data_IF_217196763948
#
_entry.id   IF_217196763948
#
_cell.length_a   1.000
_cell.length_b   1.000
_cell.length_c   1.000
_cell.angle_alpha   90.00
_cell.angle_beta   90.00
_cell.angle_gamma   90.00
#
_symmetry.space_group_name_H-M   'P 1'
#
loop_
_entity.id
_entity.type
_entity.pdbx_description
1 polymer ?
#
# COMPACT_ATOMS: atom_id res chain seq x y z
N UNK A 1 -3.56 -21.87 -25.83
CA UNK A 1 -3.52 -20.86 -24.78
C UNK A 1 -4.71 -21.31 -23.60
N UNK A 2 -6.23 -21.74 -24.36
CA UNK A 2 -7.06 -22.46 -23.59
C UNK A 2 -6.74 -23.12 -22.40
N UNK A 3 -6.23 -24.66 -23.04
CA UNK A 3 -5.66 -25.31 -22.02
C UNK A 3 -4.98 -24.60 -20.88
N UNK A 4 -3.68 -24.05 -20.69
CA UNK A 4 -3.35 -23.24 -19.99
C UNK A 4 -4.22 -22.72 -19.13
N UNK A 5 -5.16 -21.55 -19.65
CA UNK A 5 -5.59 -21.11 -18.68
C UNK A 5 -6.77 -21.77 -18.20
N UNK A 6 -7.25 -23.23 -18.31
CA UNK A 6 -8.31 -23.91 -17.83
C UNK A 6 -7.11 -24.25 -16.41
N UNK A 7 -5.92 -24.81 -16.81
CA UNK A 7 -4.75 -25.46 -16.02
C UNK A 7 -4.93 -24.45 -14.84
N UNK A 8 -4.42 -23.26 -15.20
CA UNK A 8 -4.22 -22.03 -14.31
C UNK A 8 -5.13 -21.01 -13.46
N UNK A 9 -6.26 -21.66 -13.41
CA UNK A 9 -7.93 -20.77 -12.80
C UNK A 9 -7.37 -19.40 -12.31
N UNK A 10 -5.82 -19.14 -11.63
CA UNK A 10 -6.09 -18.27 -11.15
C UNK A 10 -5.29 -16.94 -11.80
N UNK A 11 -4.34 -17.66 -12.57
CA UNK A 11 -3.75 -16.77 -13.95
C UNK A 11 -4.42 -15.50 -14.26
N UNK A 12 -4.54 -14.09 -14.59
CA UNK A 12 -5.16 -13.72 -15.41
C UNK A 12 -3.83 -12.89 -16.86
N UNK A 13 -4.54 -12.70 -17.71
CA UNK A 13 -3.61 -12.79 -18.97
C UNK A 13 -4.08 -11.22 -19.61
N UNK A 14 -2.75 -10.66 -19.97
CA UNK A 14 -2.69 -9.42 -20.91
C UNK A 14 -2.93 -10.09 -22.51
N UNK A 15 -3.75 -9.16 -23.09
CA UNK A 15 -4.39 -9.20 -24.71
C UNK A 15 -4.13 -7.87 -25.51
N UNK A 16 -2.76 -8.12 -25.84
CA UNK A 16 -2.05 -6.58 -26.77
C UNK A 16 -2.50 -6.40 -27.79
N UNK A 17 -3.00 -5.55 -28.27
CA UNK A 17 -3.10 -5.41 -29.95
C UNK A 17 -2.06 -4.31 -30.42
N UNK A 18 -1.94 -4.61 -32.12
CA UNK A 18 -0.45 -4.15 -32.72
C UNK A 18 -0.75 -3.67 -33.94
N UNK A 19 -0.38 -2.77 -34.28
CA UNK A 19 -0.38 -2.06 -35.43
C UNK A 19 0.87 -1.99 -36.29
N UNK A 20 0.83 -1.80 -37.81
CA UNK A 20 1.76 -1.27 -38.88
C UNK A 20 1.91 0.34 -38.26
N UNK A 21 3.07 1.02 -39.10
CA UNK A 21 2.84 2.40 -38.99
C UNK A 21 2.25 3.17 -39.72
N UNK A 22 1.65 2.18 -40.88
CA UNK A 22 0.31 3.14 -41.91
C UNK A 22 -0.56 3.68 -41.58
N UNK A 23 -0.94 4.50 -41.80
CA UNK A 23 -2.42 5.28 -41.48
C UNK A 23 -2.08 6.30 -40.12
N UNK A 24 -3.78 6.50 -39.38
CA UNK A 24 -3.16 7.69 -38.27
C UNK A 24 -4.11 7.22 -36.98
N UNK A 25 -5.44 5.83 -37.47
CA UNK A 25 -5.88 5.50 -36.33
C UNK A 25 -5.29 4.40 -35.86
N UNK A 26 -3.99 3.99 -35.36
CA UNK A 26 -3.63 2.75 -35.39
C UNK A 26 -4.01 1.90 -33.26
N UNK A 27 -3.98 3.59 -32.46
CA UNK A 27 -4.62 3.05 -31.42
C UNK A 27 -5.98 2.31 -31.21
N UNK A 28 -7.13 3.00 -32.32
CA UNK A 28 -8.70 2.72 -31.79
C UNK A 28 -8.32 0.70 -32.68
N UNK A 29 -7.59 0.65 -34.15
CA UNK A 29 -7.37 -0.53 -34.56
C UNK A 29 -6.80 -1.44 -33.65
N UNK A 30 -5.83 -0.77 -32.84
CA UNK A 30 -5.18 -2.05 -32.34
C UNK A 30 -6.06 -2.49 -30.89
N UNK A 31 -6.78 -1.88 -30.31
CA UNK A 31 -7.77 -1.90 -29.60
C UNK A 31 -8.83 -3.00 -29.62
N UNK A 32 -9.31 -2.63 -30.49
CA UNK A 32 -10.31 -3.47 -31.76
C UNK A 32 -10.17 -4.92 -32.02
N UNK A 33 -8.90 -5.49 -32.14
CA UNK A 33 -8.09 -6.37 -32.63
C UNK A 33 -7.80 -7.12 -31.40
N UNK A 34 -7.36 -6.80 -30.36
CA UNK A 34 -7.22 -7.08 -29.04
C UNK A 34 -8.89 -7.65 -28.31
N UNK A 35 -9.93 -6.72 -28.52
CA UNK A 35 -11.23 -7.11 -27.58
C UNK A 35 -11.43 -8.04 -28.76
N UNK A 36 -11.17 -8.30 -30.37
CA UNK A 36 -11.63 -9.13 -30.93
C UNK A 36 -11.07 -10.91 -30.33
N UNK A 37 -9.65 -10.75 -29.83
CA UNK A 37 -9.08 -11.89 -28.94
C UNK A 37 -9.67 -12.41 -28.01
N UNK A 38 -10.46 -11.25 -26.65
CA UNK A 38 -11.17 -11.38 -25.80
C UNK A 38 -12.18 -12.01 -25.99
N UNK A 39 -13.27 -11.37 -27.08
CA UNK A 39 -14.36 -12.48 -27.27
C UNK A 39 -14.44 -13.43 -27.76
N UNK A 40 -13.87 -13.38 -28.26
CA UNK A 40 -13.35 -15.77 -29.10
C UNK A 40 -12.76 -16.23 -27.95
N UNK A 41 -12.14 -15.81 -26.47
CA UNK A 41 -11.91 -16.23 -25.46
C UNK A 41 -13.20 -16.56 -24.56
N UNK A 42 -13.74 -15.17 -24.14
CA UNK A 42 -14.66 -15.58 -23.25
C UNK A 42 -16.16 -16.33 -24.29
N UNK A 43 -16.47 -16.16 -25.25
CA UNK A 43 -17.15 -16.91 -25.57
C UNK A 43 -17.55 -17.77 -26.47
N UNK A 44 -16.38 -18.57 -27.54
CA UNK A 44 -16.22 -19.50 -27.26
C UNK A 44 -15.66 -20.77 -26.25
N UNK A 45 -14.74 -20.05 -26.01
CA UNK A 45 -13.73 -20.88 -24.67
C UNK A 45 -14.61 -20.82 -23.37
N UNK A 46 -15.43 -20.40 -23.23
CA UNK A 46 -16.05 -19.93 -21.92
C UNK A 46 -15.06 -19.44 -20.77
N UNK A 47 -13.84 -18.51 -20.82
CA UNK A 47 -12.81 -18.36 -19.95
C UNK A 47 -13.38 -17.19 -19.52
N UNK A 48 -13.56 -16.98 -18.13
CA UNK A 48 -14.48 -15.98 -17.37
C UNK A 48 -13.91 -14.30 -17.96
N UNK A 49 -14.10 -13.64 -18.15
CA UNK A 49 -13.55 -11.78 -18.30
C UNK A 49 -13.07 -11.31 -17.41
N UNK A 50 -13.33 -11.39 -16.47
CA UNK A 50 -12.30 -11.18 -15.34
C UNK A 50 -10.70 -11.82 -15.18
N UNK A 51 -10.58 -12.74 -16.13
CA UNK A 51 -9.17 -13.19 -16.40
C UNK A 51 -8.53 -12.53 -17.62
N UNK A 52 -9.02 -10.81 -18.14
CA UNK A 52 -8.14 -10.84 -19.44
C UNK A 52 -8.68 -9.24 -18.97
N UNK A 53 -7.22 -8.04 -19.56
CA UNK A 53 -7.90 -7.13 -19.85
C UNK A 53 -6.99 -6.69 -21.49
N UNK A 54 -7.44 -5.98 -21.99
CA UNK A 54 -6.70 -5.46 -23.50
C UNK A 54 -6.10 -3.90 -23.11
N UNK A 55 -4.99 -4.26 -23.63
CA UNK A 55 -4.23 -3.16 -24.43
C UNK A 55 -4.11 -2.79 -26.02
N UNK A 56 -3.83 -1.65 -26.40
CA UNK A 56 -3.83 -0.35 -27.34
C UNK A 56 -2.49 -0.58 -27.45
N UNK A 57 -1.31 -1.13 -28.06
CA UNK A 57 -0.13 -0.64 -28.56
C UNK A 57 0.09 0.39 -29.59
N UNK A 58 -0.60 0.30 -30.72
CA UNK A 58 -0.70 1.31 -31.95
C UNK A 58 0.15 0.83 -32.37
N UNK A 59 1.30 1.48 -33.29
CA UNK A 59 2.31 1.43 -33.38
C UNK A 59 3.84 1.36 -33.25
N UNK A 60 3.33 1.69 -31.52
CA UNK A 60 4.94 2.11 -30.70
C UNK A 60 5.70 0.85 -30.85
N UNK A 61 5.68 -0.29 -31.06
CA UNK A 61 6.10 -1.42 -30.39
C UNK A 61 6.07 -2.46 -31.53
N UNK A 62 6.80 -2.02 -32.76
CA UNK A 62 6.96 -2.87 -34.14
C UNK A 62 8.01 -3.74 -33.74
N UNK A 63 7.27 -5.70 -34.02
CA UNK A 63 8.13 -6.61 -34.08
C UNK A 63 8.93 -6.50 -35.33
N UNK A 64 8.82 -5.96 -36.30
CA UNK A 64 9.77 -6.09 -37.45
C UNK A 64 9.78 -4.24 -37.95
N UNK A 65 10.85 -4.23 -38.20
CA UNK A 65 10.91 -2.83 -39.09
C UNK A 65 9.85 -2.45 -40.01
N UNK A 66 9.07 -1.34 -40.16
CA UNK A 66 7.85 -1.09 -41.31
C UNK A 66 8.44 -0.90 -43.00
N UNK A 67 9.84 -1.21 -42.78
CA UNK A 67 10.13 -1.08 -44.52
C UNK A 67 9.42 -2.40 -45.41
N UNK A 68 8.96 -3.33 -45.23
CA UNK A 68 8.52 -4.22 -46.23
C UNK A 68 7.66 -4.87 -45.82
N UNK A 69 6.00 -4.67 -46.63
CA UNK A 69 4.73 -5.32 -46.51
C UNK A 69 5.01 -6.56 -45.68
N UNK A 70 5.55 -7.67 -45.85
CA UNK A 70 6.09 -8.88 -45.29
C UNK A 70 6.21 -8.35 -43.54
N UNK A 71 7.13 -7.52 -43.27
CA UNK A 71 7.66 -6.77 -42.01
C UNK A 71 5.89 -6.34 -41.22
N UNK A 72 5.69 -5.41 -42.35
CA UNK A 72 4.25 -5.13 -41.74
C UNK A 72 3.06 -5.43 -41.29
N UNK A 73 3.09 -6.93 -42.02
CA UNK A 73 2.03 -8.08 -41.78
C UNK A 73 2.60 -8.45 -40.41
N UNK A 74 4.14 -8.83 -40.01
CA UNK A 74 4.07 -9.44 -38.71
C UNK A 74 4.13 -8.50 -38.03
N UNK A 75 3.74 -7.22 -37.92
CA UNK A 75 3.25 -5.93 -37.02
C UNK A 75 2.12 -6.30 -36.50
N UNK A 76 1.04 -6.47 -37.55
CA UNK A 76 -0.44 -6.10 -37.03
C UNK A 76 -1.22 -7.41 -36.84
N UNK A 77 -0.83 -7.24 -35.61
CA UNK A 77 -1.02 -8.84 -34.38
C UNK A 77 -1.39 -8.78 -33.38
N UNK A 78 -2.03 -9.59 -32.56
CA UNK A 78 -2.54 -9.78 -30.85
C UNK A 78 -1.33 -10.41 -30.65
N UNK A 79 -1.05 -10.31 -29.03
CA UNK A 79 0.05 -10.88 -28.36
C UNK A 79 -1.07 -10.94 -26.92
N UNK A 80 -1.13 -12.67 -26.43
CA UNK A 80 -1.46 -12.84 -25.05
C UNK A 80 -0.18 -13.24 -24.52
N UNK A 81 -0.16 -13.09 -23.07
CA UNK A 81 0.63 -12.80 -22.13
C UNK A 81 -0.05 -12.73 -21.00
N UNK A 82 0.82 -13.94 -19.87
CA UNK A 82 0.29 -13.76 -18.62
C UNK A 82 1.06 -12.93 -17.99
N UNK A 83 -0.02 -12.37 -17.15
CA UNK A 83 0.07 -10.52 -16.14
C UNK A 83 0.95 -10.96 -15.22
N UNK A 84 1.11 -9.65 -14.20
CA UNK A 84 1.67 -9.92 -13.01
C UNK A 84 0.82 -9.92 -12.30
N UNK A 85 -0.69 -9.54 -12.85
CA UNK A 85 -1.94 -9.36 -12.12
C UNK A 85 -2.36 -10.80 -11.81
N UNK A 86 -3.34 -11.39 -10.36
CA UNK A 86 -4.08 -12.37 -10.03
C UNK A 86 -5.68 -11.64 -10.32
N UNK A 87 -6.56 -12.64 -9.88
CA UNK A 87 -8.19 -12.55 -10.29
C UNK A 87 -8.48 -11.94 -9.06
N UNK A 88 -7.59 -11.44 -7.98
CA UNK A 88 -7.98 -11.09 -6.77
C UNK A 88 -8.06 -9.34 -7.07
N UNK A 89 -6.59 -8.97 -8.07
CA UNK A 89 -6.27 -7.78 -8.36
C UNK A 89 -7.71 -7.37 -9.07
N UNK A 90 -7.94 -8.32 -10.02
CA UNK A 90 -8.78 -7.83 -11.19
C UNK A 90 -10.32 -7.59 -10.65
N UNK A 91 -10.95 -8.65 -9.52
CA UNK A 91 -11.86 -8.75 -8.67
C UNK A 91 -12.15 -6.92 -8.58
N UNK A 92 -10.88 -6.44 -7.45
CA UNK A 92 -11.07 -4.93 -6.90
C UNK A 92 -11.30 -4.10 -8.16
N UNK A 93 -10.13 -4.05 -9.38
CA UNK A 93 -10.58 -3.02 -10.50
C UNK A 93 -12.08 -3.16 -11.31
N UNK A 94 -12.61 -4.50 -10.81
CA UNK A 94 -13.97 -4.85 -11.35
C UNK A 94 -15.06 -3.69 -10.85
N UNK A 95 -14.69 -4.23 -9.41
CA UNK A 95 -15.62 -3.41 -8.04
C UNK A 95 -15.86 -1.78 -8.41
N UNK A 96 -14.60 -1.24 -8.69
CA UNK A 96 -14.17 0.02 -9.03
C UNK A 96 -15.15 0.60 -10.02
N UNK A 97 -15.18 -0.46 -10.91
CA UNK A 97 -15.17 0.12 -12.76
C UNK A 97 -16.72 0.10 -12.04
N UNK A 98 -17.04 -1.08 -11.85
CA UNK A 98 -18.79 -1.26 -11.37
C UNK A 98 -19.34 -0.41 -10.41
N UNK A 99 -18.37 0.34 -9.28
CA UNK A 99 -19.47 1.94 -9.11
C UNK A 99 -19.12 2.90 -9.93
N UNK A 100 -18.19 3.32 -10.76
CA UNK A 100 -18.40 4.20 -11.57
C UNK A 100 -19.84 4.30 -12.82
N UNK A 101 -19.99 2.69 -13.18
CA UNK A 101 -21.13 2.60 -14.08
C UNK A 101 -22.18 2.63 -13.30
N UNK A 102 -22.08 2.93 -12.08
CA UNK A 102 -23.27 2.83 -10.76
C UNK A 102 -24.27 1.35 -11.21
N UNK A 103 -23.07 0.23 -10.95
CA UNK A 103 -23.63 -1.24 -11.69
C UNK A 103 -23.27 -1.59 -10.19
N UNK A 104 -24.06 -1.55 -9.19
CA UNK A 104 -23.22 -1.28 -7.52
C UNK A 104 -23.93 -3.16 -7.31
N UNK A 105 -24.75 -3.69 -7.68
CA UNK A 105 -25.35 -5.18 -7.09
C UNK A 105 -23.84 -5.95 -8.13
N UNK A 106 -23.32 -5.33 -9.32
CA UNK A 106 -21.65 -6.30 -9.88
C UNK A 106 -21.05 -5.81 -9.19
N UNK A 107 -21.12 -4.67 -8.54
CA UNK A 107 -20.00 -3.53 -7.63
C UNK A 107 -19.74 -4.98 -6.35
N UNK A 108 -20.72 -5.32 -5.73
CA UNK A 108 -20.92 -5.80 -4.62
C UNK A 108 -20.67 -7.64 -4.71
N UNK A 109 -20.73 -8.05 -5.95
CA UNK A 109 -20.19 -9.58 -6.41
C UNK A 109 -19.27 -9.47 -6.72
N UNK A 110 -18.48 -8.77 -7.08
CA UNK A 110 -16.55 -8.35 -6.90
C UNK A 110 -16.19 -8.37 -5.73
N UNK A 111 -16.49 -7.98 -4.98
CA UNK A 111 -16.29 -7.45 -3.40
C UNK A 111 -16.18 -8.45 -3.03
N UNK A 112 -17.10 -9.37 -2.54
CA UNK A 112 -17.54 -10.67 -2.27
C UNK A 112 -16.56 -11.43 -3.10
N UNK A 113 -15.93 -11.61 -4.14
CA UNK A 113 -15.12 -12.16 -4.46
C UNK A 113 -13.70 -12.18 -4.07
N UNK A 114 -13.68 -10.92 -4.21
CA UNK A 114 -12.15 -10.31 -3.65
C UNK A 114 -11.95 -10.55 -2.23
N UNK A 115 -13.03 -10.40 -1.45
CA UNK A 115 -12.86 -10.66 0.34
C UNK A 115 -13.22 -12.23 0.48
N UNK A 116 -12.86 -13.33 -0.65
CA UNK A 116 -12.59 -14.76 -0.44
C UNK A 116 -11.66 -15.06 -1.14
N UNK A 117 -10.74 -14.51 -2.01
CA UNK A 117 -9.57 -14.68 -2.80
C UNK A 117 -8.68 -13.88 -2.59
N UNK A 118 -7.77 -14.21 -1.25
CA UNK A 118 -6.44 -13.28 -1.36
C UNK A 118 -5.53 -13.55 -2.36
N UNK A 119 -5.23 -11.96 -2.64
CA UNK A 119 -4.05 -11.94 -3.79
C UNK A 119 -2.45 -12.53 -3.16
N UNK A 120 -1.71 -12.94 -4.23
CA UNK A 120 -0.49 -13.65 -4.11
C UNK A 120 0.56 -12.67 -3.40
N UNK A 121 0.88 -12.72 -1.95
CA UNK A 121 1.35 -12.13 -0.90
C UNK A 121 0.89 -11.13 -0.18
N UNK A 122 -0.33 -10.90 -0.39
CA UNK A 122 -1.05 -9.65 0.02
C UNK A 122 -1.35 -10.37 1.47
N UNK A 123 -0.84 -9.77 2.43
CA UNK A 123 -0.58 -9.55 3.85
C UNK A 123 -1.93 -9.20 5.00
N UNK A 124 -2.73 -9.15 4.40
CA UNK A 124 -4.14 -9.13 4.39
C UNK A 124 -4.74 -7.75 4.76
N UNK A 125 -4.75 -7.11 4.21
CA UNK A 125 -5.15 -5.43 4.13
C UNK A 125 -6.54 -4.83 3.93
N UNK A 126 -7.10 -6.11 4.33
CA UNK A 126 -8.88 -6.20 4.04
C UNK A 126 -9.59 -4.72 4.44
N UNK A 127 -9.10 -4.48 5.61
CA UNK A 127 -9.67 -3.17 6.11
C UNK A 127 -9.74 -1.74 5.13
N UNK A 128 -8.54 -1.84 4.60
CA UNK A 128 -8.42 -0.87 3.67
C UNK A 128 -9.41 -0.77 2.78
N UNK A 129 -10.72 -1.57 2.33
CA UNK A 129 -11.86 -1.54 1.35
C UNK A 129 -12.79 -0.33 2.64
N UNK A 130 -12.77 -0.55 3.85
CA UNK A 130 -13.38 -0.04 4.61
C UNK A 130 -13.20 1.56 4.82
N UNK A 131 -11.76 2.07 3.96
CA UNK A 131 -11.23 3.06 4.17
C UNK A 131 -10.98 3.66 2.58
N UNK A 132 -11.27 2.83 1.83
CA UNK A 132 -10.99 3.20 0.15
C UNK A 132 -12.63 4.09 -0.25
N UNK A 133 -12.55 5.39 -0.39
CA UNK A 133 -13.55 6.42 -0.58
C UNK A 133 -14.20 6.51 -2.21
N UNK A 134 -13.89 5.64 -2.72
CA UNK A 134 -14.04 5.26 -4.29
C UNK A 134 -15.67 4.09 -4.16
N UNK A 135 -15.40 3.61 -2.87
CA UNK A 135 -16.47 2.53 -2.60
C UNK A 135 -17.59 3.38 -1.55
N UNK A 136 -17.39 4.94 -1.36
CA UNK A 136 -18.48 5.16 -0.28
C UNK A 136 -19.71 5.43 -0.35
N UNK A 137 -20.30 5.20 -1.66
CA UNK A 137 -21.88 5.31 -2.49
C UNK A 137 -22.20 4.16 -1.83
N UNK A 138 -21.57 3.01 -1.75
CA UNK A 138 -21.69 1.41 -1.25
C UNK A 138 -21.99 1.66 0.37
N UNK A 139 -21.05 1.96 1.16
CA UNK A 139 -21.36 2.05 2.44
C UNK A 139 -22.74 2.11 3.25
N UNK A 140 -23.50 3.21 1.68
CA UNK A 140 -25.09 3.51 2.44
C UNK A 140 -25.95 2.71 2.39
N UNK A 141 -25.38 1.51 1.48
CA UNK A 141 -26.41 0.16 0.92
C UNK A 141 -26.56 -0.62 2.15
N UNK A 142 -27.32 -1.64 2.08
CA UNK A 142 -27.58 -2.13 3.70
C UNK A 142 -26.43 -3.72 2.89
N UNK A 143 -26.82 -3.94 2.00
CA UNK A 143 -25.13 -5.48 1.53
C UNK A 143 -24.19 -4.96 2.46
N UNK A 144 -23.51 -3.71 2.45
CA UNK A 144 -22.71 -3.49 3.10
C UNK A 144 -22.57 -3.74 3.86
N UNK A 145 -22.78 -4.27 4.75
CA UNK A 145 -23.06 -5.10 6.29
C UNK A 145 -22.22 -5.85 6.44
N UNK A 146 -22.72 -7.18 5.54
CA UNK A 146 -21.74 -8.14 4.94
C UNK A 146 -20.15 -8.04 4.39
N UNK A 147 -20.19 -6.92 3.81
CA UNK A 147 -18.71 -6.47 3.78
C UNK A 147 -17.70 -6.53 4.90
N UNK A 148 -18.26 -5.17 5.97
CA UNK A 148 -18.03 -4.83 7.03
C UNK A 148 -17.84 -5.94 8.00
N UNK A 149 -18.74 -6.81 8.19
CA UNK A 149 -18.71 -8.16 8.94
C UNK A 149 -17.89 -8.90 8.16
N UNK A 150 -17.17 -9.10 6.99
CA UNK A 150 -16.15 -9.97 6.83
C UNK A 150 -14.87 -9.58 6.92
N UNK A 151 -14.46 -8.10 6.76
CA UNK A 151 -13.51 -7.39 7.06
C UNK A 151 -13.15 -7.75 8.03
N UNK A 152 -13.90 -7.54 9.84
CA UNK A 152 -14.11 -7.34 10.84
C UNK A 152 -13.61 -8.70 11.59
N UNK A 153 -13.93 -9.88 10.41
CA UNK A 153 -14.17 -10.90 10.89
C UNK A 153 -12.43 -11.50 10.44
N UNK A 154 -11.53 -11.01 10.21
CA UNK A 154 -10.48 -11.34 9.88
C UNK A 154 -9.23 -10.93 11.14
N UNK A 155 -9.78 -10.46 11.92
CA UNK A 155 -9.77 -10.21 13.09
C UNK A 155 -9.54 -11.28 14.55
N UNK A 156 -11.11 -11.63 14.27
CA UNK A 156 -11.04 -12.99 14.93
C UNK A 156 -10.19 -13.65 15.98
N UNK A 157 -8.88 -13.77 14.70
CA UNK A 157 -7.69 -14.96 15.53
C UNK A 157 -6.71 -13.94 16.52
N UNK A 158 -7.10 -12.65 16.94
CA UNK A 158 -6.31 -12.23 17.78
C UNK A 158 -6.74 -12.54 19.04
N UNK A 159 -5.91 -12.14 20.00
CA UNK A 159 -6.61 -11.61 21.26
C UNK A 159 -7.04 -11.06 21.55
N UNK A 160 -7.00 -9.49 21.31
CA UNK A 160 -7.79 -8.36 21.18
C UNK A 160 -8.12 -7.96 20.02
N UNK A 161 -8.88 -9.14 19.56
CA UNK A 161 -9.74 -8.53 18.09
C UNK A 161 -10.39 -7.44 17.86
N UNK A 162 -11.45 -6.73 18.86
CA UNK A 162 -11.66 -5.21 18.73
C UNK A 162 -10.58 -4.34 19.14
N UNK A 163 -9.77 -4.52 19.79
CA UNK A 163 -8.48 -3.32 19.66
C UNK A 163 -7.36 -3.67 18.32
N UNK A 164 -7.18 -4.57 17.99
CA UNK A 164 -6.31 -4.88 16.77
C UNK A 164 -6.64 -4.29 15.13
N UNK A 165 -8.56 -4.48 15.54
CA UNK A 165 -9.14 -3.68 14.26
C UNK A 165 -9.00 -2.08 14.61
N UNK A 166 -9.24 -1.57 15.78
CA UNK A 166 -9.30 0.01 15.87
C UNK A 166 -7.80 0.77 16.12
N UNK A 167 -6.96 -0.21 16.34
CA UNK A 167 -5.51 0.06 15.86
C UNK A 167 -5.83 0.71 14.02
N UNK A 168 -5.65 -0.56 13.76
CA UNK A 168 -5.45 -0.58 12.14
C UNK A 168 -6.77 0.39 11.66
N UNK A 169 -7.74 0.60 12.01
CA UNK A 169 -8.79 1.63 11.68
C UNK A 169 -8.04 2.81 11.45
N UNK A 170 -7.62 3.15 13.24
CA UNK A 170 -7.02 4.88 12.97
C UNK A 170 -5.48 4.89 12.44
N UNK A 171 -5.11 3.81 11.85
CA UNK A 171 -3.99 3.73 10.87
C UNK A 171 -4.70 4.21 9.44
N UNK A 172 -4.84 3.85 9.24
CA UNK A 172 -5.91 3.95 8.12
C UNK A 172 -6.62 5.41 8.13
N UNK A 173 -7.18 5.82 8.52
CA UNK A 173 -7.64 7.20 8.79
C UNK A 173 -6.97 8.31 9.05
N UNK A 174 -5.44 7.96 9.60
CA UNK A 174 -4.58 9.01 9.98
C UNK A 174 -3.87 9.31 8.03
N UNK A 175 -3.46 8.03 6.89
CA UNK A 175 -3.19 7.88 6.17
C UNK A 175 -4.04 8.36 4.89
N UNK A 176 -5.22 8.86 4.91
CA UNK A 176 -6.57 9.23 4.63
C UNK A 176 -6.13 10.86 4.92
N UNK A 177 -6.26 11.26 6.38
CA UNK A 177 -6.13 12.90 6.52
C UNK A 177 -4.79 13.42 6.06
N UNK A 178 -3.68 12.71 5.80
CA UNK A 178 -2.34 12.82 5.93
C UNK A 178 -2.33 12.68 4.10
N UNK A 179 -3.03 12.37 3.31
CA UNK A 179 -3.27 12.16 1.83
C UNK A 179 -2.52 10.92 1.59
N UNK A 180 -1.19 10.06 2.41
CA UNK A 180 -0.86 9.01 2.13
C UNK A 180 -0.89 8.09 1.73
N UNK A 181 -2.68 7.81 1.68
CA UNK A 181 -3.26 6.26 1.43
C UNK A 181 -3.44 6.94 0.13
N UNK A 182 -3.27 7.94 -0.88
CA UNK A 182 -2.70 8.02 -2.55
C UNK A 182 -1.37 7.63 -2.91
N UNK A 183 -0.75 7.79 -1.92
CA UNK A 183 0.60 8.20 -2.73
C UNK A 183 1.43 6.33 -2.18
N UNK A 184 0.98 6.05 -1.78
CA UNK A 184 1.79 4.56 -1.06
C UNK A 184 2.25 3.92 -2.45
N UNK A 185 3.57 4.12 -2.81
CA UNK A 185 3.87 3.66 -4.05
C UNK A 185 3.81 1.57 -4.66
N UNK A 186 5.43 1.26 -4.44
CA UNK A 186 5.56 -0.19 -4.35
C UNK A 186 4.65 -1.23 -3.67
N UNK A 187 3.75 -0.25 -2.88
CA UNK A 187 3.21 -1.24 -1.90
C UNK A 187 1.61 -1.21 -1.60
N UNK A 188 1.34 -0.25 -2.43
CA UNK A 188 -0.06 -0.57 -2.77
C UNK A 188 -0.99 0.95 -2.19
N UNK A 189 -1.09 2.09 -2.96
CA UNK A 189 -1.98 3.17 -2.22
C UNK A 189 -3.26 2.86 -2.95
N UNK A 190 -4.25 3.73 -2.66
CA UNK A 190 -5.70 3.82 -3.36
C UNK A 190 -5.64 3.82 -4.91
N UNK A 191 -4.50 5.03 -5.75
CA UNK A 191 -4.29 5.09 -6.99
C UNK A 191 -3.46 4.11 -7.78
N UNK A 192 -2.19 3.54 -6.35
CA UNK A 192 -1.06 2.68 -7.10
C UNK A 192 -1.46 1.69 -6.85
N UNK A 193 -2.70 0.77 -7.51
CA UNK A 193 -3.34 -0.74 -6.57
C UNK A 193 -2.01 -1.26 -7.08
N UNK A 194 -1.72 -2.70 -6.33
CA UNK A 194 -0.66 -3.78 -6.70
C UNK A 194 -0.63 -4.17 -7.95
N UNK A 195 0.19 -3.74 -8.32
CA UNK A 195 0.56 -4.56 -10.12
C UNK A 195 -0.25 -3.31 -10.85
N UNK A 196 -0.14 -1.74 -10.76
CA UNK A 196 -0.26 -1.09 -11.32
C UNK A 196 -0.14 -0.86 -12.51
N UNK A 197 -1.47 -0.49 -13.33
CA UNK A 197 -0.94 -0.40 -14.82
C UNK A 197 -2.31 0.79 -15.06
N UNK A 198 -1.93 1.82 -15.49
CA UNK A 198 -2.29 3.54 -15.70
C UNK A 198 -3.47 2.80 -16.49
N UNK A 199 -3.20 2.02 -17.94
CA UNK A 199 -4.64 1.92 -18.55
C UNK A 199 -6.16 1.44 -17.78
N UNK A 200 -5.63 0.60 -16.84
CA UNK A 200 -6.47 -0.25 -16.26
C UNK A 200 -6.95 0.62 -14.80
N UNK A 201 -6.17 1.33 -14.50
CA UNK A 201 -5.92 2.08 -12.83
C UNK A 201 -6.56 3.52 -12.96
N UNK A 202 -7.63 3.82 -13.70
CA UNK A 202 -8.12 5.01 -14.35
C UNK A 202 -9.02 5.84 -13.00
N UNK A 203 -9.92 5.44 -12.07
CA UNK A 203 -10.66 5.80 -11.27
C UNK A 203 -9.52 5.91 -9.96
N UNK A 204 -9.09 7.35 -9.88
CA UNK A 204 -8.01 8.12 -9.53
C UNK A 204 -8.77 8.48 -7.83
N UNK A 205 -8.18 8.78 -7.38
CA UNK A 205 -9.02 9.32 -5.88
C UNK A 205 -7.65 10.35 -5.63
N UNK A 206 -8.50 11.27 -5.68
CA UNK A 206 -7.62 12.74 -5.13
C UNK A 206 -7.80 13.30 -3.82
N UNK A 207 -7.34 13.35 -2.98
CA UNK A 207 -6.91 13.88 -1.62
C UNK A 207 -6.75 15.29 -1.14
N UNK A 208 -7.24 16.60 -0.62
CA UNK A 208 -6.57 17.21 -0.67
C UNK A 208 -5.42 17.46 0.68
N UNK A 209 -4.58 18.34 0.64
CA UNK A 209 -3.62 18.35 1.60
C UNK A 209 -4.09 18.99 2.61
N UNK A 210 -4.06 18.62 4.22
CA UNK A 210 -4.95 18.96 5.44
C UNK A 210 -3.85 20.17 5.89
N UNK A 211 -4.05 21.32 6.51
CA UNK A 211 -3.45 21.87 7.10
C UNK A 211 -2.79 21.19 8.43
N UNK A 212 -1.72 21.87 9.10
CA UNK A 212 -1.23 21.37 9.89
C UNK A 212 -1.90 20.94 11.32
N UNK A 213 -3.01 22.17 11.41
CA UNK A 213 -3.83 22.01 12.54
C UNK A 213 -4.82 20.92 12.77
N UNK A 214 -5.44 20.68 11.80
CA UNK A 214 -6.25 19.63 11.58
C UNK A 214 -5.75 18.62 11.87
N UNK A 215 -4.42 17.97 10.81
CA UNK A 215 -3.44 16.92 11.45
C UNK A 215 -3.54 16.63 12.72
N UNK A 216 -2.73 17.77 13.62
CA UNK A 216 -2.75 17.94 15.00
C UNK A 216 -3.60 17.39 15.59
N UNK A 217 -4.96 18.19 15.56
CA UNK A 217 -6.07 17.23 16.21
C UNK A 217 -6.57 16.03 15.96
N UNK A 218 -6.08 15.46 15.26
CA UNK A 218 -6.07 13.94 14.11
C UNK A 218 -5.21 13.34 15.24
N UNK A 219 -4.10 13.50 15.39
CA UNK A 219 -3.04 12.93 16.27
C UNK A 219 -3.38 13.12 18.01
N UNK A 220 -4.03 14.21 18.12
CA UNK A 220 -4.93 13.93 19.33
C UNK A 220 -5.62 12.95 19.92
N UNK A 221 -6.63 12.80 18.51
CA UNK A 221 -7.87 12.04 18.85
C UNK A 221 -7.23 10.69 18.88
N UNK A 222 -6.31 10.36 17.87
CA UNK A 222 -6.24 8.93 18.42
C UNK A 222 -5.18 8.28 19.41
N UNK A 223 -4.38 9.43 19.78
CA UNK A 223 -3.39 9.36 21.34
C UNK A 223 -4.75 9.15 22.38
N UNK A 224 -5.87 9.94 22.41
CA UNK A 224 -6.98 9.60 23.30
C UNK A 224 -7.41 8.20 23.44
N UNK A 225 -7.72 7.62 21.94
CA UNK A 225 -7.95 6.48 21.84
C UNK A 225 -6.94 5.60 21.97
N UNK A 226 -5.77 5.75 21.72
CA UNK A 226 -4.94 4.57 22.14
C UNK A 226 -4.86 4.42 23.56
N UNK A 227 -4.52 5.24 24.19
CA UNK A 227 -3.93 5.41 26.17
C UNK A 227 -5.09 4.09 26.96
N UNK A 228 -6.78 4.35 26.41
CA UNK A 228 -7.05 3.25 26.98
C UNK A 228 -7.08 1.80 26.68
N UNK A 229 -6.68 1.61 25.66
CA UNK A 229 -5.84 0.29 25.15
C UNK A 229 -4.66 -0.14 25.93
N UNK A 230 -3.41 1.04 25.45
CA UNK A 230 -2.16 0.88 26.51
C UNK A 230 -2.69 0.38 27.81
N UNK A 231 -3.59 1.09 29.01
CA UNK A 231 -3.84 0.92 30.00
C UNK A 231 -4.80 -0.46 30.14
N UNK A 232 -5.62 -1.35 29.79
CA UNK A 232 -6.04 -2.38 29.47
C UNK A 232 -5.49 -3.34 29.29
N UNK A 233 -3.89 -2.96 28.10
CA UNK A 233 -3.41 -4.12 27.12
C UNK A 233 -1.51 -4.12 27.67
N UNK A 234 -1.66 -3.26 28.03
CA UNK A 234 -0.39 -2.97 28.01
C UNK A 234 -0.02 -2.61 26.66
N UNK A 235 1.68 -2.66 26.08
CA UNK A 235 2.12 -2.09 24.63
C UNK A 235 1.55 -3.20 23.85
N UNK A 236 1.40 -3.19 22.59
CA UNK A 236 0.71 -3.76 21.85
C UNK A 236 1.03 -4.98 20.83
N UNK A 237 1.48 -6.33 21.35
CA UNK A 237 2.24 -7.62 21.24
C UNK A 237 1.69 -7.44 19.27
N UNK A 238 2.54 -7.95 18.37
CA UNK A 238 2.44 -8.54 17.24
C UNK A 238 1.90 -9.79 17.56
N UNK A 239 1.99 -10.79 18.23
CA UNK A 239 1.26 -11.82 18.38
C UNK A 239 -0.17 -11.72 19.17
N UNK A 240 -0.33 -10.52 19.32
CA UNK A 240 -1.80 -10.66 20.22
C UNK A 240 -2.84 -9.29 19.47
N UNK A 241 -2.39 -8.95 18.88
CA UNK A 241 -2.87 -7.71 17.82
C UNK A 241 -2.61 -7.69 16.28
N UNK A 242 -1.63 -8.68 15.74
CA UNK A 242 -1.10 -8.30 14.40
C UNK A 242 -0.48 -7.57 13.99
N UNK A 243 0.54 -7.69 13.70
CA UNK A 243 1.76 -6.75 13.34
C UNK A 243 1.51 -4.92 12.84
N UNK A 244 0.59 -5.26 11.94
CA UNK A 244 0.39 -4.11 11.23
C UNK A 244 -0.50 -3.20 12.74
N UNK A 245 -1.60 -3.46 13.70
CA UNK A 245 -2.20 -3.27 14.32
C UNK A 245 -1.19 -2.58 15.85
N UNK A 246 -0.35 -3.56 15.79
CA UNK A 246 1.26 -3.38 16.88
C UNK A 246 1.57 -2.01 16.50
N UNK A 247 2.21 -2.27 15.11
CA UNK A 247 3.19 -1.05 14.81
C UNK A 247 2.18 0.41 15.05
N UNK A 248 0.93 0.62 15.00
CA UNK A 248 0.03 1.53 14.07
C UNK A 248 0.39 2.07 15.76
N UNK A 249 -0.08 1.61 17.27
CA UNK A 249 0.59 2.09 18.31
C UNK A 249 1.49 2.69 18.72
N UNK A 250 2.80 2.63 17.73
CA UNK A 250 4.26 3.12 17.89
C UNK A 250 3.95 4.83 17.10
N UNK A 251 3.42 4.36 15.90
CA UNK A 251 2.83 5.84 15.28
C UNK A 251 2.31 6.92 15.75
N UNK A 252 0.84 6.36 15.89
CA UNK A 252 0.16 7.30 16.62
C UNK A 252 1.03 8.31 18.08
N UNK A 253 1.95 7.04 18.79
CA UNK A 253 2.32 7.74 20.24
C UNK A 253 3.61 8.84 19.72
N UNK A 254 4.06 8.39 18.45
CA UNK A 254 5.55 9.31 17.74
C UNK A 254 4.84 10.69 17.28
N UNK A 255 3.48 10.79 17.02
CA UNK A 255 2.87 11.78 15.95
C UNK A 255 2.23 12.42 16.85
N UNK A 256 2.01 12.43 18.14
CA UNK A 256 0.86 12.90 19.41
C UNK A 256 1.79 14.20 20.07
N UNK A 257 2.64 14.78 20.14
CA UNK A 257 3.76 15.74 20.34
C UNK A 257 3.69 15.55 21.96
N UNK A 258 2.84 14.59 22.51
CA UNK A 258 2.73 14.71 23.98
C UNK A 258 4.26 13.38 24.46
N UNK A 259 5.27 14.69 24.93
CA UNK A 259 6.72 14.00 24.91
C UNK A 259 6.99 13.32 26.30
N UNK A 260 6.20 13.61 27.56
CA UNK A 260 5.98 13.02 28.74
C UNK A 260 4.81 11.59 28.58
N UNK A 261 4.37 11.42 27.87
CA UNK A 261 3.65 10.17 27.32
C UNK A 261 4.42 9.57 26.96
N UNK A 262 5.08 9.92 25.99
CA UNK A 262 6.12 9.33 25.20
C UNK A 262 7.01 8.57 25.81
N UNK A 263 7.76 9.28 27.04
CA UNK A 263 8.65 8.58 28.25
C UNK A 263 8.01 8.07 28.74
N UNK A 264 6.78 7.92 29.25
CA UNK A 264 5.98 7.25 30.53
C UNK A 264 6.22 6.06 29.38
N UNK A 265 5.94 5.52 28.21
CA UNK A 265 5.53 4.43 27.46
C UNK A 265 7.16 3.52 26.76
N UNK A 266 8.03 4.43 27.00
CA UNK A 266 9.18 4.29 26.71
C UNK A 266 10.08 2.74 27.14
N UNK A 267 9.39 2.65 28.46
CA UNK A 267 9.57 1.02 28.84
C UNK A 267 9.49 0.09 28.66
N UNK A 268 7.86 0.39 28.41
CA UNK A 268 7.28 -1.21 27.85
C UNK A 268 7.77 -0.96 26.58
N UNK A 269 7.66 -0.42 25.45
CA UNK A 269 7.98 -0.36 24.19
C UNK A 269 9.49 -1.22 24.41
N UNK A 270 10.53 -0.88 24.58
CA UNK A 270 11.37 -1.63 25.06
C UNK A 270 11.66 -3.14 25.26
N UNK A 271 10.54 -3.22 26.84
CA UNK A 271 10.41 -4.68 26.65
C UNK A 271 10.05 -5.56 25.22
N UNK A 272 9.32 -4.60 24.90
CA UNK A 272 8.47 -5.63 23.74
C UNK A 272 9.34 -5.76 22.28
N UNK A 273 10.35 -4.68 22.73
CA UNK A 273 11.39 -4.96 21.47
C UNK A 273 12.48 -6.07 21.87
N UNK A 274 12.52 -6.54 23.44
CA UNK A 274 13.27 -7.44 23.72
C UNK A 274 12.65 -8.99 24.06
N UNK A 275 11.51 -8.78 23.87
CA UNK A 275 10.43 -10.01 23.95
C UNK A 275 10.52 -10.16 22.05
N UNK A 276 10.58 -9.28 21.01
CA UNK A 276 10.62 -9.70 19.81
C UNK A 276 9.55 -9.27 19.46
N UNK A 277 8.69 -8.57 19.56
CA UNK A 277 7.05 -8.38 19.62
C UNK A 277 7.12 -7.03 18.63
N UNK A 278 7.92 -5.91 18.90
CA UNK A 278 8.05 -4.91 18.31
C UNK A 278 9.47 -4.70 17.49
N UNK A 279 9.29 -3.99 16.35
CA UNK A 279 11.23 -3.56 15.63
C UNK A 279 11.91 -2.64 16.84
N UNK A 280 13.02 -2.71 17.19
CA UNK A 280 13.89 -2.00 17.55
C UNK A 280 14.07 -0.87 17.07
N UNK A 281 13.57 -0.09 15.83
CA UNK A 281 13.58 0.87 14.98
C UNK A 281 12.10 1.77 15.21
N UNK A 282 11.02 0.61 15.87
CA UNK A 282 10.98 1.97 16.87
C UNK A 282 11.29 2.23 17.95
N UNK A 283 11.51 2.28 18.86
CA UNK A 283 12.26 2.21 19.92
C UNK A 283 13.38 3.10 19.94
N UNK A 284 14.11 3.03 19.33
CA UNK A 284 14.90 4.28 18.77
C UNK A 284 14.76 5.42 18.44
N UNK A 285 13.74 5.30 17.65
CA UNK A 285 13.15 6.34 17.13
C UNK A 285 12.01 7.49 18.04
N UNK A 286 11.44 6.54 18.92
CA UNK A 286 11.05 7.46 20.01
C UNK A 286 12.01 8.08 21.03
N UNK A 287 13.14 6.87 21.17
CA UNK A 287 14.18 7.58 22.19
C UNK A 287 14.69 9.09 21.49
N UNK A 288 15.00 8.45 20.32
CA UNK A 288 16.02 9.75 19.98
C UNK A 288 14.73 10.88 19.94
N UNK A 289 14.15 11.05 19.11
CA UNK A 289 12.80 12.07 19.26
C UNK A 289 12.39 12.45 20.67
N UNK A 290 12.26 11.65 21.73
CA UNK A 290 12.21 12.21 22.93
C UNK A 290 13.31 12.68 23.44
N UNK A 291 14.38 12.62 23.32
CA UNK A 291 15.84 13.23 23.85
C UNK A 291 15.99 15.05 23.16
N UNK A 292 15.35 14.90 21.79
CA UNK A 292 16.21 15.79 21.06
C UNK A 292 15.08 17.07 21.82
N UNK A 293 13.36 16.41 21.92
CA UNK A 293 12.49 17.24 22.70
C UNK A 293 12.94 17.88 23.70
N UNK A 294 13.66 17.28 24.74
CA UNK A 294 14.34 17.60 26.12
C UNK A 294 15.55 18.60 25.78
N UNK A 295 16.20 18.86 24.74
CA UNK A 295 17.48 19.34 24.35
C UNK A 295 19.01 18.32 24.55
N UNK A 296 18.22 16.82 25.01
CA UNK A 296 19.78 16.07 24.96
C UNK A 296 19.49 15.50 23.46
N UNK A 297 21.32 14.86 23.36
CA UNK A 297 21.57 14.71 22.00
C UNK A 297 21.00 13.17 21.98
N UNK A 298 20.74 12.57 20.47
CA UNK A 298 20.34 11.33 19.87
C UNK A 298 21.05 10.29 20.39
N UNK A 299 20.73 8.60 20.31
CA UNK A 299 21.75 7.71 20.57
C UNK A 299 21.76 7.22 19.30
N UNK A 300 20.76 7.24 18.82
CA UNK A 300 20.99 6.04 17.60
C UNK A 300 21.06 6.80 16.43
N UNK A 301 20.93 8.26 16.29
CA UNK A 301 20.70 8.76 15.23
C UNK A 301 19.46 8.77 14.13
N UNK A 302 18.34 8.55 14.72
CA UNK A 302 17.34 7.98 13.93
C UNK A 302 16.16 9.23 13.54
N UNK A 303 16.75 10.39 13.78
CA UNK A 303 16.03 11.98 13.10
C UNK A 303 17.36 12.94 12.64
N UNK A 304 17.78 12.56 11.35
CA UNK A 304 17.87 13.19 10.26
C UNK A 304 16.78 14.22 9.61
N UNK A 305 17.27 15.66 9.44
CA UNK A 305 16.81 16.11 8.72
C UNK A 305 17.10 16.31 7.09
N UNK A 306 16.24 16.14 6.29
CA UNK A 306 16.94 16.72 4.75
C UNK A 306 16.54 18.11 4.52
N UNK A 307 17.78 19.30 4.51
CA UNK A 307 17.53 20.59 4.37
C UNK A 307 17.27 20.36 2.63
N UNK A 308 16.38 22.34 2.16
CA UNK A 308 16.06 22.30 0.92
C UNK A 308 16.85 22.28 -0.09
N UNK A 309 18.35 22.47 0.23
CA UNK A 309 19.37 21.99 -0.47
C UNK A 309 20.10 20.89 -0.62
N UNK A 310 19.04 20.19 -0.40
CA UNK A 310 19.68 18.50 -0.36
C UNK A 310 20.75 17.64 0.45
N UNK A 311 20.79 18.98 1.46
CA UNK A 311 22.15 18.49 2.42
C UNK A 311 21.36 17.52 3.77
N UNK A 312 22.14 16.76 4.48
CA UNK A 312 21.84 16.53 5.65
C UNK A 312 21.92 17.25 6.49
N UNK A 313 20.96 17.32 7.39
CA UNK A 313 21.08 18.11 8.84
C UNK A 313 21.01 17.22 9.96
N UNK A 314 21.68 17.06 10.57
CA UNK A 314 21.84 15.65 11.73
C UNK A 314 21.91 16.58 13.25
N UNK A 315 20.85 16.65 13.58
CA UNK A 315 20.48 17.15 15.60
C UNK A 315 21.72 16.27 16.04
N UNK A 316 22.05 16.82 17.38
CA UNK A 316 23.24 17.00 18.67
C UNK A 316 23.16 15.14 18.85
N UNK A 317 24.41 14.88 18.62
CA UNK A 317 23.80 13.39 19.12
C UNK A 317 25.47 12.42 20.18
N UNK A 318 24.89 11.87 20.61
CA UNK A 318 25.91 11.19 21.44
C UNK A 318 27.45 10.41 21.23
N UNK A 319 28.51 10.84 21.24
CA UNK A 319 29.86 11.02 20.77
C UNK A 319 30.09 11.00 19.56
N UNK A 320 30.58 10.00 18.40
CA UNK A 320 31.14 9.98 17.31
C UNK A 320 30.24 9.05 16.62
N UNK A 321 30.35 8.60 14.79
CA UNK A 321 29.94 7.82 14.15
C UNK A 321 29.51 6.48 14.83
N UNK A 322 31.37 6.24 14.92
CA UNK A 322 31.77 4.95 15.76
C UNK A 322 30.96 4.37 17.12
N UNK A 323 30.79 5.62 18.05
CA UNK A 323 29.73 5.59 18.74
C UNK A 323 28.47 4.87 18.44
N UNK A 324 28.05 5.61 17.44
CA UNK A 324 26.49 4.98 17.07
C UNK A 324 26.36 3.78 16.93
N UNK A 325 27.30 4.11 15.52
CA UNK A 325 27.41 2.69 14.66
C UNK A 325 26.68 1.09 15.85
N UNK A 326 28.04 1.30 16.64
CA UNK A 326 28.06 0.24 18.21
C UNK A 326 26.81 0.16 18.70
N UNK A 327 26.09 1.14 18.97
CA UNK A 327 24.62 1.33 19.76
C UNK A 327 24.01 0.83 18.90
N UNK A 328 23.89 1.01 17.83
CA UNK A 328 22.74 0.66 16.55
C UNK A 328 22.85 -0.94 16.13
N UNK A 329 24.11 -0.97 16.36
CA UNK A 329 24.65 -2.81 16.21
C UNK A 329 24.02 -3.78 17.15
N UNK A 330 23.81 -2.91 18.46
CA UNK A 330 23.58 -3.83 19.36
C UNK A 330 22.19 -4.47 19.62
N UNK A 331 21.25 -3.63 19.03
CA UNK A 331 19.76 -3.52 18.64
C UNK A 331 19.61 -4.15 17.38
N UNK A 332 20.55 -4.36 16.75
CA UNK A 332 20.04 -5.07 15.44
C UNK A 332 19.85 -3.94 14.16
N UNK A 333 20.01 -2.43 14.64
CA UNK A 333 19.62 -2.10 13.49
C UNK A 333 20.95 -1.68 12.17
N UNK A 334 20.67 -1.49 11.17
CA UNK A 334 21.67 -0.95 10.13
C UNK A 334 22.46 0.12 10.83
N UNK A 335 24.23 0.02 10.17
CA UNK A 335 24.65 1.26 10.23
C UNK A 335 24.44 2.57 9.78
N UNK A 336 24.80 3.47 10.10
CA UNK A 336 24.21 5.19 9.33
C UNK A 336 24.96 4.84 8.05
N UNK A 337 24.28 5.27 7.17
CA UNK A 337 24.45 5.37 5.68
C UNK A 337 25.76 6.39 5.65
N UNK A 338 26.46 6.23 4.39
CA UNK A 338 27.85 7.19 4.49
C UNK A 338 27.78 8.77 4.49
N UNK A 339 26.18 8.78 3.57
CA UNK A 339 25.93 10.43 3.43
C UNK A 339 25.57 11.08 5.21
N UNK A 340 24.54 10.28 6.17
CA UNK A 340 24.42 10.78 7.43
C UNK A 340 26.36 10.52 8.09
N UNK A 341 27.09 9.76 7.59
CA UNK A 341 28.10 9.28 8.38
C UNK A 341 29.05 11.11 8.09
N UNK A 342 29.06 11.19 6.98
CA UNK A 342 29.70 12.33 6.60
C UNK A 342 29.46 13.60 6.81
N UNK A 343 27.74 13.82 7.22
CA UNK A 343 26.97 14.78 7.28
C UNK A 343 27.45 15.01 9.09
N UNK A 344 27.63 14.12 9.77
CA UNK A 344 28.19 14.22 10.65
C UNK A 344 29.59 14.18 11.03
N UNK A 345 30.66 13.92 10.18
CA UNK A 345 32.06 14.07 10.25
C UNK A 345 32.35 15.51 10.31
N UNK A 346 31.52 16.90 9.24
CA UNK A 346 31.82 18.03 8.49
C UNK A 346 31.19 18.87 9.64
N UNK A 347 30.35 17.95 11.26
CA UNK A 347 30.07 18.88 12.36
C UNK A 347 31.13 18.57 13.89
N UNK A 348 32.12 18.16 13.15
CA UNK A 348 32.99 17.58 13.99
C UNK A 348 33.94 18.45 14.00
#
# INVERSE_FOLDING_TARGET
>A
MQHFARKYPDLVFEISGHTDSIGTENLPLSLNRAQSVFQYLTEEHKIPTFRFYTLAMGSKHPFRPNQTEACRTLNRRADIRQSGLDVSNMFYRNALRAVEKKEYAQAFSFLHKWLIKPSKGDSGRRIMLLFDLRFEVLKKDKRWSTVDQKVRAEYRSFKYERYAFLLDSMRFDELIVNGRLNAMGHQGGLNALPGYIPELDTVLLELPIQPETVLQKKYEQHLAALLPILGKTGWPKKSEFGETASNSAFTMLLQSREILTQLKWLPALQKSCEEGETPWLHYAKLYDHCNLALGKPQRYCTQVLMLENGALEVPTWEGNVDTVNNQRAKIGLPLLSLAVADAMAEKQ
#
